data_IF_028390738284
#
_entry.id   IF_028390738284
#
_cell.length_a   1.000
_cell.length_b   1.000
_cell.length_c   1.000
_cell.angle_alpha   90.00
_cell.angle_beta   90.00
_cell.angle_gamma   90.00
#
_symmetry.space_group_name_H-M   'P 1'
#
loop_
_entity.id
_entity.type
_entity.pdbx_description
1 polymer ?
#
# COMPACT_ATOMS: atom_id res chain seq x y z
N UNK A 1 -13.09 -0.86 5.95
CA UNK A 1 -12.30 -1.22 6.06
C UNK A 1 -11.34 -1.37 4.29
N UNK A 2 -10.60 -0.51 3.87
CA UNK A 2 -10.17 -0.44 2.59
C UNK A 2 -8.66 -1.19 2.13
N UNK A 3 -8.64 -1.55 1.89
CA UNK A 3 -7.15 -1.77 1.09
C UNK A 3 -7.01 -1.46 -0.32
N UNK A 4 -7.49 -0.20 -0.88
CA UNK A 4 -7.36 0.57 -1.91
C UNK A 4 -5.84 0.89 -2.24
N UNK A 5 -5.21 0.84 -3.10
CA UNK A 5 -3.62 1.23 -3.19
C UNK A 5 -3.81 2.79 -3.30
N UNK A 6 -3.07 3.55 -3.15
CA UNK A 6 -3.34 4.88 -3.47
C UNK A 6 -3.78 6.02 -1.81
N UNK A 7 -3.60 7.38 -1.78
CA UNK A 7 -4.26 8.29 -0.73
C UNK A 7 -5.20 8.35 -0.61
N UNK A 8 -6.10 9.00 0.20
CA UNK A 8 -7.20 10.32 0.67
C UNK A 8 -8.59 9.35 0.74
N UNK A 9 -8.38 8.22 -0.41
CA UNK A 9 -9.69 7.36 -0.52
C UNK A 9 -10.44 7.41 1.01
N UNK A 10 -9.49 7.28 1.86
CA UNK A 10 -10.40 7.03 3.54
C UNK A 10 -11.04 8.45 3.99
N UNK A 11 -10.79 9.59 3.44
CA UNK A 11 -11.14 10.78 3.54
C UNK A 11 -12.71 10.74 3.20
N UNK A 12 -12.60 10.44 1.74
CA UNK A 12 -13.95 10.28 1.10
C UNK A 12 -14.95 9.24 1.67
N UNK A 13 -14.81 8.18 2.14
CA UNK A 13 -15.09 7.13 2.78
C UNK A 13 -15.82 7.34 3.99
N UNK A 14 -15.12 8.36 5.00
CA UNK A 14 -15.38 8.97 6.12
C UNK A 14 -16.39 9.61 6.15
N UNK A 15 -16.39 10.97 5.11
CA UNK A 15 -17.45 11.62 4.66
C UNK A 15 -18.64 10.98 4.29
N UNK A 16 -18.78 9.81 4.09
CA UNK A 16 -20.27 9.21 4.16
C UNK A 16 -20.37 8.44 4.67
N UNK A 17 -19.77 7.76 5.80
CA UNK A 17 -20.10 6.26 6.42
C UNK A 17 -19.35 6.77 8.08
N UNK A 18 -18.69 8.15 8.45
CA UNK A 18 -18.47 8.45 9.40
C UNK A 18 -17.08 7.89 9.99
N UNK A 19 -16.15 8.78 10.48
CA UNK A 19 -15.46 8.30 11.06
C UNK A 19 -14.41 7.05 11.25
N UNK A 20 -15.40 7.06 12.52
CA UNK A 20 -15.76 5.64 13.56
C UNK A 20 -15.63 4.33 12.74
N UNK A 21 -15.88 4.33 11.48
CA UNK A 21 -16.57 3.07 11.00
C UNK A 21 -15.31 2.84 9.64
N UNK A 22 -14.42 3.78 9.46
CA UNK A 22 -13.21 3.61 8.62
C UNK A 22 -11.83 3.29 9.34
N UNK A 23 -12.28 1.78 8.56
CA UNK A 23 -10.35 1.19 9.10
C UNK A 23 -9.56 1.23 7.77
N UNK A 24 -8.05 2.14 8.17
CA UNK A 24 -7.47 2.00 6.97
C UNK A 24 -6.67 0.63 6.70
N UNK A 25 -6.33 0.75 5.77
CA UNK A 25 -5.75 -0.83 5.28
C UNK A 25 -4.21 -0.61 3.89
N UNK A 26 -3.00 -1.21 4.29
CA UNK A 26 -2.61 -0.95 3.13
C UNK A 26 -1.91 -3.03 3.34
N UNK A 27 -1.94 -3.35 1.99
CA UNK A 27 -1.51 -5.10 1.69
C UNK A 27 -0.43 -5.12 0.60
N UNK A 28 0.93 -5.92 0.50
CA UNK A 28 1.47 -6.38 -0.28
C UNK A 28 1.28 -7.91 -0.47
N UNK A 29 -0.09 -7.81 -0.85
CA UNK A 29 -0.36 -9.01 -1.42
C UNK A 29 -0.03 -8.80 -2.73
N UNK A 30 0.23 -10.15 -4.14
CA UNK A 30 0.29 -9.62 -5.40
C UNK A 30 -0.29 -11.11 -5.72
N UNK A 31 -1.44 -11.02 -6.55
CA UNK A 31 -2.08 -11.56 -7.53
C UNK A 31 -2.88 -11.46 -9.17
N UNK A 32 -3.13 -11.90 -9.55
CA UNK A 32 -3.33 -11.56 -11.06
C UNK A 32 -4.38 -12.18 -11.20
N UNK A 33 -5.77 -12.42 -11.82
CA UNK A 33 -6.90 -12.69 -12.31
C UNK A 33 -6.94 -12.85 -14.01
N UNK A 34 -6.35 -14.54 -13.82
CA UNK A 34 -6.50 -15.24 -15.29
C UNK A 34 -7.38 -15.19 -15.89
N UNK A 35 -8.33 -15.07 -14.80
CA UNK A 35 -10.19 -15.60 -15.60
C UNK A 35 -11.19 -15.40 -14.60
N UNK A 36 -12.17 -15.79 -14.79
CA UNK A 36 -13.46 -15.56 -14.75
C UNK A 36 -13.63 -16.45 -13.18
N UNK A 37 -13.67 -16.78 -11.94
CA UNK A 37 -13.26 -17.32 -10.77
C UNK A 37 -11.97 -17.93 -10.99
N UNK A 38 -10.69 -17.46 -11.97
CA UNK A 38 -9.81 -18.13 -11.70
C UNK A 38 -8.73 -16.95 -11.50
N UNK A 39 -8.16 -17.28 -9.76
CA UNK A 39 -7.07 -16.29 -9.70
C UNK A 39 -5.28 -16.67 -8.95
N UNK A 40 -4.42 -16.27 -9.51
CA UNK A 40 -3.01 -16.72 -9.65
C UNK A 40 -2.52 -15.83 -8.17
N UNK A 41 -2.11 -16.41 -7.26
CA UNK A 41 -1.80 -15.49 -6.19
C UNK A 41 -0.27 -15.68 -6.05
N UNK A 42 0.46 -14.87 -6.02
CA UNK A 42 2.08 -14.80 -6.56
C UNK A 42 3.05 -14.68 -5.03
N UNK A 43 2.12 -14.62 -3.99
CA UNK A 43 2.95 -14.82 -2.74
C UNK A 43 1.66 -13.95 -1.29
N UNK A 44 2.23 -14.38 -0.23
CA UNK A 44 1.68 -13.74 0.78
C UNK A 44 2.62 -13.27 1.62
N UNK A 45 2.30 -11.74 1.15
CA UNK A 45 3.25 -10.88 2.35
C UNK A 45 2.29 -10.14 3.13
N UNK A 46 2.63 -9.76 4.59
CA UNK A 46 2.20 -9.13 5.49
C UNK A 46 1.25 -7.78 4.68
N UNK A 47 -0.20 -7.74 5.68
CA UNK A 47 -1.06 -6.46 5.26
C UNK A 47 -1.20 -5.64 6.57
N UNK A 48 -1.07 -4.38 6.50
CA UNK A 48 -1.23 -3.80 8.05
C UNK A 48 -2.32 -2.97 7.94
N UNK A 49 -3.53 -2.92 9.20
CA UNK A 49 -4.45 -2.26 9.30
C UNK A 49 -4.37 -1.28 10.57
N UNK A 50 -4.76 -0.38 10.50
CA UNK A 50 -5.55 0.62 11.74
C UNK A 50 -5.91 1.84 11.65
N UNK A 51 -6.63 2.44 12.91
CA UNK A 51 -7.38 3.30 13.01
C UNK A 51 -6.84 4.82 11.89
N UNK A 52 -7.69 5.24 11.17
CA UNK A 52 -7.60 6.14 10.33
C UNK A 52 -6.76 7.07 11.01
N UNK A 53 -7.74 7.90 11.61
CA UNK A 53 -6.98 8.33 12.69
C UNK A 53 -5.39 8.08 13.63
N UNK A 54 -5.15 7.30 13.73
CA UNK A 54 -3.87 6.56 14.13
C UNK A 54 -4.19 5.68 15.83
N UNK A 55 -3.76 4.97 16.27
CA UNK A 55 -3.73 4.26 17.54
C UNK A 55 -4.56 2.95 17.39
N UNK A 56 -3.82 1.93 17.97
CA UNK A 56 -4.18 0.59 17.96
C UNK A 56 -5.31 0.91 19.32
N UNK A 57 -6.92 -0.10 18.07
CA UNK A 57 -7.75 -0.32 19.20
C UNK A 57 -8.43 -1.59 19.32
N UNK A 58 -8.84 -2.05 20.52
CA UNK A 58 -8.88 -3.71 20.40
C UNK A 58 -9.91 -4.48 19.23
N UNK A 59 -10.72 -3.99 18.79
CA UNK A 59 -11.06 -3.62 16.94
C UNK A 59 -9.94 -4.61 16.30
N UNK A 60 -8.83 -3.09 15.90
CA UNK A 60 -7.94 -3.78 14.90
C UNK A 60 -7.54 -4.83 15.79
N UNK A 61 -7.06 -5.33 16.35
CA UNK A 61 -6.02 -6.05 16.94
C UNK A 61 -7.25 -7.72 16.51
N UNK A 62 -8.12 -7.71 17.32
CA UNK A 62 -9.20 -8.99 16.90
C UNK A 62 -8.99 -9.27 15.65
N UNK A 63 -9.15 -7.82 14.36
CA UNK A 63 -9.33 -8.25 13.02
C UNK A 63 -7.77 -8.69 12.89
N UNK A 64 -6.65 -8.25 13.41
CA UNK A 64 -5.98 -8.59 12.76
C UNK A 64 -5.55 -10.03 13.05
N UNK A 65 -5.49 -10.45 14.04
CA UNK A 65 -5.55 -11.74 15.13
C UNK A 65 -6.62 -12.61 14.20
N UNK A 66 -7.57 -12.28 13.93
CA UNK A 66 -8.48 -13.45 13.18
C UNK A 66 -7.79 -13.55 11.46
N UNK A 67 -7.31 -12.20 11.31
CA UNK A 67 -6.78 -12.98 10.00
C UNK A 67 -5.49 -13.36 9.94
N UNK A 68 -4.87 -13.54 10.37
CA UNK A 68 -3.06 -14.27 11.18
C UNK A 68 -3.44 -15.30 11.27
N UNK A 69 -4.48 -15.97 11.77
CA UNK A 69 -5.11 -16.84 12.21
C UNK A 69 -5.46 -18.08 11.09
N UNK A 70 -6.12 -17.29 9.93
CA UNK A 70 -6.35 -17.95 9.30
C UNK A 70 -5.06 -17.43 7.68
N UNK A 71 -3.98 -17.59 8.16
CA UNK A 71 -3.01 -17.49 7.05
C UNK A 71 -2.46 -16.52 6.49
N UNK A 72 -3.40 -15.63 6.68
CA UNK A 72 -3.19 -14.07 6.20
C UNK A 72 -2.87 -12.89 7.14
N UNK A 73 -1.01 -12.96 6.81
CA UNK A 73 -0.46 -12.23 7.76
C UNK A 73 -1.06 -10.74 8.00
N UNK A 74 -1.51 -10.32 8.95
CA UNK A 74 -2.11 -9.15 9.27
C UNK A 74 -1.53 -8.54 10.86
N UNK A 75 -0.99 -7.23 10.28
CA UNK A 75 -0.23 -6.69 11.70
C UNK A 75 -1.12 -5.05 12.19
N UNK A 76 -1.41 -4.66 12.98
CA UNK A 76 -2.45 -3.71 13.85
C UNK A 76 -0.83 -2.58 13.62
N UNK A 77 -1.47 -1.78 13.06
CA UNK A 77 -0.34 -0.19 12.93
C UNK A 77 -0.74 0.65 13.30
N UNK A 78 0.13 1.31 14.58
CA UNK A 78 -0.06 2.46 15.28
C UNK A 78 -0.44 4.09 14.37
N UNK A 79 0.33 3.73 13.06
CA UNK A 79 -0.05 4.79 11.78
C UNK A 79 -0.40 4.24 10.38
N UNK A 80 -1.02 4.21 10.40
CA UNK A 80 -1.71 3.51 8.93
C UNK A 80 -1.54 3.98 8.17
N UNK A 81 -1.83 5.94 8.18
CA UNK A 81 -1.34 6.67 7.23
C UNK A 81 0.22 6.73 6.63
N UNK A 82 1.18 6.57 7.74
CA UNK A 82 2.82 6.59 7.59
C UNK A 82 3.07 5.12 6.32
N UNK A 83 2.19 3.82 7.10
CA UNK A 83 1.96 2.42 6.11
C UNK A 83 1.76 2.83 4.54
N UNK A 84 0.44 3.62 4.42
CA UNK A 84 -0.14 3.98 2.88
C UNK A 84 0.95 4.50 2.45
N UNK A 85 1.12 5.63 3.03
CA UNK A 85 2.51 6.32 2.59
C UNK A 85 3.56 5.62 1.83
N UNK A 86 3.93 4.65 2.60
CA UNK A 86 5.24 3.86 2.15
C UNK A 86 4.74 3.14 1.14
N UNK A 87 3.83 2.83 1.33
CA UNK A 87 3.45 1.73 -0.20
C UNK A 87 2.97 2.29 -1.24
N UNK A 88 2.47 3.82 -0.99
CA UNK A 88 2.41 4.81 -1.96
C UNK A 88 3.53 5.13 -2.89
N UNK A 89 4.75 5.02 -1.88
CA UNK A 89 6.08 5.47 -2.44
C UNK A 89 6.47 4.10 -3.29
N UNK A 90 6.34 3.54 -2.90
CA UNK A 90 6.56 1.72 -3.96
C UNK A 90 6.01 1.53 -4.91
N UNK A 91 4.80 1.56 -4.73
CA UNK A 91 3.56 1.58 -6.06
C UNK A 91 4.18 2.62 -7.08
N UNK A 92 4.22 4.15 -6.59
CA UNK A 92 4.87 5.23 -7.56
C UNK A 92 5.95 4.64 -8.98
N UNK A 93 6.82 3.88 -8.08
CA UNK A 93 8.25 3.19 -8.42
C UNK A 93 7.77 2.56 -9.53
N UNK A 94 7.05 1.10 -9.05
CA UNK A 94 6.49 0.43 -10.08
C UNK A 94 6.03 0.80 -11.21
N UNK A 95 5.34 1.98 -11.24
CA UNK A 95 4.46 2.59 -12.60
C UNK A 95 5.69 2.75 -13.37
N UNK A 96 6.66 2.72 -13.45
CA UNK A 96 8.07 2.90 -14.78
C UNK A 96 8.08 1.70 -15.44
N UNK A 97 7.71 0.67 -14.76
CA UNK A 97 7.13 -0.52 -15.73
C UNK A 97 6.56 -0.65 -16.98
N UNK A 98 5.29 -0.13 -16.36
CA UNK A 98 4.33 0.19 -17.33
C UNK A 98 4.35 1.69 -18.18
N UNK A 99 5.49 2.13 -18.02
CA UNK A 99 5.91 3.44 -18.97
C UNK A 99 7.10 2.58 -19.98
N UNK A 100 8.19 1.69 -19.33
CA UNK A 100 9.10 1.35 -20.17
C UNK A 100 9.08 0.16 -20.67
N UNK A 101 7.51 -0.64 -20.56
CA UNK A 101 7.59 -2.07 -20.73
C UNK A 101 8.50 -2.89 -20.28
N UNK A 102 8.88 -2.82 -19.20
CA UNK A 102 9.74 -4.01 -18.84
C UNK A 102 8.91 -4.28 -17.45
N UNK A 103 9.30 -5.31 -17.30
CA UNK A 103 9.18 -6.59 -16.12
C UNK A 103 9.90 -5.61 -14.83
N UNK A 104 9.40 -5.50 -13.52
CA UNK A 104 9.85 -4.70 -12.24
C UNK A 104 11.36 -5.19 -12.22
N UNK A 105 11.53 -6.59 -12.02
CA UNK A 105 13.35 -6.76 -12.12
C UNK A 105 13.72 -6.35 -13.28
N UNK A 106 13.32 -6.04 -14.66
CA UNK A 106 14.19 -5.90 -15.39
C UNK A 106 14.40 -4.14 -14.78
N UNK A 107 13.40 -2.98 -14.97
CA UNK A 107 14.06 -2.08 -14.42
C UNK A 107 15.22 -1.73 -13.67
N UNK A 108 15.29 -2.32 -12.45
CA UNK A 108 16.05 -2.68 -11.80
C UNK A 108 17.93 -3.48 -11.86
N UNK A 109 17.74 -3.86 -13.14
CA UNK A 109 18.78 -4.45 -13.57
C UNK A 109 19.89 -3.36 -14.78
N UNK A 110 21.07 -3.52 -14.86
CA UNK A 110 21.50 -2.45 -15.34
C UNK A 110 21.33 -2.58 -16.95
N UNK A 111 20.54 -1.49 -17.20
CA UNK A 111 19.91 -1.29 -19.09
C UNK A 111 19.31 0.35 -19.18
N UNK A 112 19.62 0.89 -20.39
CA UNK A 112 19.09 2.26 -20.42
C UNK A 112 18.18 2.91 -19.57
N UNK A 113 17.06 2.20 -19.11
CA UNK A 113 16.05 2.54 -18.32
C UNK A 113 16.43 2.88 -16.82
N UNK A 114 17.65 2.52 -16.19
CA UNK A 114 17.54 2.01 -15.15
C UNK A 114 18.12 3.34 -14.10
N UNK A 115 18.87 4.10 -15.17
CA UNK A 115 19.35 5.46 -14.81
C UNK A 115 18.19 6.41 -14.77
N UNK A 116 17.42 6.95 -15.48
CA UNK A 116 16.09 7.42 -15.70
C UNK A 116 15.15 7.05 -14.50
N UNK A 117 14.87 5.68 -14.34
CA UNK A 117 13.97 5.69 -13.15
C UNK A 117 14.66 5.30 -11.66
N UNK A 118 15.63 5.37 -11.84
CA UNK A 118 16.79 5.31 -10.09
C UNK A 118 16.33 7.19 -10.49
N UNK A 119 16.73 7.88 -10.82
CA UNK A 119 16.46 9.24 -11.04
C UNK A 119 15.35 9.96 -10.56
N UNK A 120 14.41 9.43 -11.30
CA UNK A 120 12.96 9.78 -10.99
C UNK A 120 12.96 9.19 -9.70
N UNK A 121 12.79 7.93 -9.19
CA UNK A 121 12.45 7.40 -8.19
C UNK A 121 12.55 7.97 -6.59
N UNK A 122 14.23 8.56 -6.92
CA UNK A 122 14.72 9.65 -5.56
C UNK A 122 14.19 10.96 -5.89
N UNK A 123 13.69 11.23 -7.02
CA UNK A 123 13.04 12.72 -7.10
C UNK A 123 11.66 12.35 -6.06
N UNK A 124 10.71 11.39 -6.25
CA UNK A 124 9.26 11.22 -6.10
C UNK A 124 9.33 10.75 -4.48
N UNK A 125 10.59 10.27 -3.81
CA UNK A 125 11.02 9.97 -2.16
C UNK A 125 11.04 11.26 -1.71
N UNK A 126 11.81 12.20 -2.29
CA UNK A 126 12.24 13.57 -1.74
C UNK A 126 11.17 14.59 -2.08
N UNK A 127 10.45 14.75 -3.26
CA UNK A 127 9.00 15.38 -2.88
C UNK A 127 7.95 15.01 -2.04
N UNK A 128 7.49 13.64 -1.72
CA UNK A 128 6.66 13.02 -1.11
C UNK A 128 6.92 13.12 0.42
N UNK A 129 8.35 13.22 0.90
CA UNK A 129 8.87 13.11 2.04
C UNK A 129 8.41 14.78 2.78
N UNK A 130 8.86 15.70 1.73
CA UNK A 130 8.34 17.38 2.07
C UNK A 130 6.72 17.35 2.26
N UNK A 131 6.20 16.64 1.05
CA UNK A 131 4.68 17.11 1.25
C UNK A 131 4.02 15.87 2.37
N UNK A 132 4.54 14.56 3.14
CA UNK A 132 4.24 14.34 4.27
C UNK A 132 4.66 14.99 5.35
N UNK A 133 5.64 15.42 5.71
CA UNK A 133 6.06 16.73 6.59
C UNK A 133 5.08 18.34 6.36
N UNK A 134 4.77 18.15 5.63
CA UNK A 134 3.65 19.21 5.29
C UNK A 134 2.41 18.97 5.66
N UNK A 135 2.16 17.90 5.84
CA UNK A 135 0.39 17.35 5.68
C UNK A 135 0.25 16.86 7.07
N UNK A 136 1.10 16.29 8.00
CA UNK A 136 1.51 16.15 9.79
C UNK A 136 1.58 17.21 10.52
#
# INVERSE_FOLDING_TARGET
MSFKNGIGHEAIIQSIVGNEKVIGGTTTQASNILGPGHIMNHGSLPSWIGEYEGGITERITEIADTFTAHNLEMIAAEDVKKKKWMNFLLNSNWTFSAIFDLHHTGLYINNKANEVSRGLGKKIILETETLHLLMV
#
